data_IF_443355189155
#
_entry.id   IF_443355189155
#
_cell.length_a   1.000
_cell.length_b   1.000
_cell.length_c   1.000
_cell.angle_alpha   90.00
_cell.angle_beta   90.00
_cell.angle_gamma   90.00
#
_symmetry.space_group_name_H-M   'P 1'
#
loop_
_entity.id
_entity.type
_entity.pdbx_description
1 polymer ?
#
# COMPACT_ATOMS: atom_id res chain seq x y z
N UNK A 1 17.55 -14.25 -9.50
CA UNK A 1 16.32 -13.52 -9.47
C UNK A 1 15.07 -13.75 -10.50
N UNK A 2 15.64 -13.82 -11.49
CA UNK A 2 14.63 -13.78 -12.48
C UNK A 2 13.93 -14.96 -13.04
N UNK A 3 14.45 -16.15 -13.12
CA UNK A 3 13.68 -17.34 -12.84
C UNK A 3 12.70 -17.33 -11.60
N UNK A 4 12.81 -16.66 -10.29
CA UNK A 4 12.50 -16.59 -9.29
C UNK A 4 11.32 -15.80 -9.33
N UNK A 5 11.36 -14.68 -9.73
CA UNK A 5 9.87 -13.33 -10.58
C UNK A 5 9.44 -14.24 -11.37
N UNK A 6 9.52 -15.34 -12.30
CA UNK A 6 8.83 -15.50 -13.28
C UNK A 6 7.80 -16.97 -13.02
N UNK A 7 8.27 -17.26 -11.93
CA UNK A 7 7.43 -18.60 -11.05
C UNK A 7 6.47 -17.43 -10.04
N UNK A 8 7.16 -16.43 -9.42
CA UNK A 8 6.05 -16.12 -8.53
C UNK A 8 4.79 -15.61 -9.67
N UNK A 9 5.09 -14.98 -10.46
CA UNK A 9 4.36 -14.42 -11.60
C UNK A 9 3.72 -15.18 -12.46
N UNK A 10 3.92 -16.44 -12.64
CA UNK A 10 3.24 -17.54 -12.93
C UNK A 10 2.09 -18.11 -12.13
N UNK A 11 2.51 -17.90 -10.91
CA UNK A 11 1.60 -18.41 -9.59
C UNK A 11 0.60 -17.91 -9.53
N UNK A 12 1.00 -16.10 -9.44
CA UNK A 12 -0.36 -15.04 -8.63
C UNK A 12 -0.72 -14.68 -10.31
N UNK A 13 -0.91 -15.04 -11.52
CA UNK A 13 -1.31 -14.72 -12.94
C UNK A 13 -3.29 -15.59 -12.82
N UNK A 14 -2.52 -16.63 -12.12
CA UNK A 14 -3.66 -17.19 -11.70
C UNK A 14 -5.09 -17.07 -10.52
N UNK A 15 -4.66 -15.62 -10.03
CA UNK A 15 -6.08 -15.22 -9.36
C UNK A 15 -6.59 -14.41 -10.32
N UNK A 16 -6.24 -13.89 -11.52
CA UNK A 16 -7.19 -13.22 -12.42
C UNK A 16 -7.58 -11.66 -12.14
N UNK A 17 -9.10 -11.87 -11.75
CA UNK A 17 -9.71 -10.20 -11.76
C UNK A 17 -9.77 -10.14 -10.25
N UNK A 18 -9.01 -11.31 -9.54
CA UNK A 18 -8.99 -11.35 -7.88
C UNK A 18 -7.24 -11.03 -7.28
N UNK A 19 -6.54 -11.34 -8.44
CA UNK A 19 -5.11 -10.58 -8.07
C UNK A 19 -4.52 -9.29 -7.76
N UNK A 20 -5.57 -8.67 -7.73
CA UNK A 20 -4.98 -6.99 -7.41
C UNK A 20 -3.60 -6.41 -7.61
N UNK A 21 -3.33 -5.92 -6.96
CA UNK A 21 -1.53 -5.34 -7.16
C UNK A 21 -0.87 -6.18 -6.46
N UNK A 22 0.59 -6.71 -6.65
CA UNK A 22 1.25 -7.86 -6.15
C UNK A 22 2.35 -6.29 -5.62
N UNK A 23 3.00 -6.98 -4.49
CA UNK A 23 3.33 -5.80 -3.47
C UNK A 23 5.14 -6.26 -3.12
N UNK A 24 5.95 -5.16 -3.71
CA UNK A 24 7.65 -5.53 -3.56
C UNK A 24 7.97 -4.67 -2.34
N UNK A 25 8.35 -5.06 -1.42
CA UNK A 25 8.38 -3.92 -0.30
C UNK A 25 9.95 -4.45 -0.37
N UNK A 26 10.75 -3.51 0.04
CA UNK A 26 12.10 -3.65 0.41
C UNK A 26 12.95 -3.80 1.37
N UNK A 27 13.74 -4.20 2.40
CA UNK A 27 14.25 -3.80 2.92
C UNK A 27 15.21 -2.72 3.19
N UNK A 28 15.13 -2.48 4.51
CA UNK A 28 15.72 -0.92 4.94
C UNK A 28 17.54 -0.60 4.50
N UNK A 29 18.11 -2.00 4.56
CA UNK A 29 19.85 -1.79 4.13
C UNK A 29 19.24 -1.31 2.37
N UNK A 30 17.99 -1.41 1.60
CA UNK A 30 17.95 -1.09 0.70
C UNK A 30 18.11 0.31 0.12
N UNK A 31 19.00 1.12 -0.16
CA UNK A 31 19.50 2.70 -0.12
C UNK A 31 19.52 3.05 -1.50
N UNK A 32 19.72 4.36 -1.87
CA UNK A 32 19.74 4.86 -3.13
C UNK A 32 20.62 4.76 -4.04
N UNK A 33 21.93 4.10 -3.16
CA UNK A 33 22.96 3.61 -4.43
C UNK A 33 23.10 2.19 -5.42
N UNK A 34 21.43 1.53 -4.86
CA UNK A 34 21.02 0.30 -5.01
C UNK A 34 19.93 1.45 -6.18
N UNK A 35 19.43 2.41 -6.70
CA UNK A 35 18.43 2.69 -7.68
C UNK A 35 18.67 2.00 -9.26
N UNK A 36 19.85 1.50 -9.43
CA UNK A 36 20.35 0.94 -10.90
C UNK A 36 19.89 -0.39 -10.64
N UNK A 37 19.60 -1.23 -9.57
CA UNK A 37 19.58 -2.27 -9.30
C UNK A 37 17.52 -2.92 -9.33
N UNK A 38 16.92 -1.59 -8.79
CA UNK A 38 15.74 -1.63 -9.05
C UNK A 38 15.31 -0.94 -9.80
N UNK A 39 15.60 -0.15 -10.70
CA UNK A 39 15.77 0.02 -12.35
C UNK A 39 15.73 -0.94 -12.97
N UNK A 40 16.91 -1.98 -12.98
CA UNK A 40 16.87 -3.26 -13.87
C UNK A 40 15.53 -3.92 -13.32
N UNK A 41 15.36 -4.12 -12.10
CA UNK A 41 14.14 -5.12 -11.24
C UNK A 41 12.74 -4.52 -12.32
N UNK A 42 12.06 -3.34 -12.16
CA UNK A 42 11.03 -2.80 -12.50
C UNK A 42 11.04 -2.92 -14.11
N UNK A 43 12.12 -2.60 -14.40
CA UNK A 43 12.18 -2.75 -16.48
C UNK A 43 11.79 -4.11 -16.52
N UNK A 44 12.29 -5.39 -15.73
CA UNK A 44 12.70 -6.79 -16.68
C UNK A 44 11.04 -7.30 -15.66
N UNK A 45 10.52 -6.66 -15.35
CA UNK A 45 9.44 -7.08 -14.29
C UNK A 45 7.50 -6.78 -15.11
N UNK A 46 6.87 -8.42 -15.27
CA UNK A 46 6.30 -8.67 -16.21
C UNK A 46 4.98 -7.34 -15.99
N UNK A 47 4.90 -6.77 -17.32
CA UNK A 47 4.18 -5.43 -17.10
C UNK A 47 2.84 -5.66 -17.26
N UNK A 48 2.09 -6.75 -17.60
CA UNK A 48 0.71 -7.33 -17.44
C UNK A 48 0.25 -7.72 -15.93
N UNK A 49 1.16 -7.76 -15.12
CA UNK A 49 0.99 -7.91 -13.33
C UNK A 49 1.09 -6.37 -12.58
N UNK A 50 0.09 -5.99 -12.21
CA UNK A 50 0.43 -4.59 -11.69
C UNK A 50 1.38 -4.80 -10.08
N UNK A 51 2.06 -3.83 -10.36
CA UNK A 51 3.26 -4.22 -9.44
C UNK A 51 3.02 -2.87 -8.30
N UNK A 52 3.25 -2.37 -7.14
CA UNK A 52 3.73 -1.80 -5.94
C UNK A 52 4.79 -2.12 -5.68
N UNK A 53 5.58 -0.87 -5.28
CA UNK A 53 6.91 -1.07 -4.70
C UNK A 53 6.89 0.20 -3.48
N UNK A 54 7.47 -0.41 -2.52
CA UNK A 54 7.48 0.27 -0.93
C UNK A 54 9.39 0.51 -0.95
N UNK A 55 9.43 1.69 -0.52
CA UNK A 55 11.07 1.78 -0.11
C UNK A 55 11.44 2.52 1.44
N UNK A 56 11.96 1.70 2.39
CA UNK A 56 12.20 2.19 3.92
C UNK A 56 13.18 2.70 4.32
N UNK A 57 14.41 2.81 3.67
CA UNK A 57 15.35 3.40 4.25
C UNK A 57 15.20 5.05 3.97
N UNK A 58 15.36 5.91 4.79
CA UNK A 58 15.18 7.67 4.86
C UNK A 58 15.88 7.92 3.94
N UNK A 59 16.65 7.95 3.19
CA UNK A 59 17.97 8.19 2.42
C UNK A 59 16.83 8.44 1.04
N UNK A 60 16.36 7.55 0.75
CA UNK A 60 15.39 7.89 -0.43
C UNK A 60 14.32 9.38 -0.56
N UNK A 61 14.33 9.40 0.51
CA UNK A 61 13.28 10.62 1.29
C UNK A 61 13.91 11.89 1.36
N UNK A 62 14.81 12.03 1.55
CA UNK A 62 15.89 13.07 2.80
C UNK A 62 16.27 14.23 1.06
N UNK A 63 16.88 13.41 0.09
CA UNK A 63 17.48 14.05 -0.86
C UNK A 63 16.19 13.97 -2.22
N UNK A 64 15.64 15.79 -2.72
CA UNK A 64 14.55 15.29 -2.89
C UNK A 64 14.57 15.09 -5.11
N UNK A 65 15.83 15.11 -5.04
CA UNK A 65 16.40 14.80 -6.46
C UNK A 65 16.60 13.03 -6.57
N UNK A 66 16.60 12.40 -5.61
CA UNK A 66 17.01 10.78 -5.26
C UNK A 66 15.56 10.42 -5.51
N UNK A 67 14.58 11.23 -4.69
CA UNK A 67 12.99 10.71 -4.72
C UNK A 67 12.52 10.99 -5.51
N UNK A 68 12.59 12.59 -6.01
CA UNK A 68 12.44 12.43 -7.97
C UNK A 68 12.79 11.49 -8.78
N UNK A 69 13.81 10.78 -9.05
CA UNK A 69 14.24 9.83 -9.58
C UNK A 69 13.72 8.29 -9.63
N UNK A 70 13.69 7.87 -8.47
CA UNK A 70 12.39 7.05 -7.85
C UNK A 70 11.54 6.83 -8.60
N UNK A 71 10.94 8.15 -7.99
CA UNK A 71 9.54 8.56 -8.83
C UNK A 71 9.26 7.90 -9.82
N UNK A 72 10.73 9.13 -11.18
CA UNK A 72 9.93 8.91 -12.26
C UNK A 72 10.18 7.26 -12.59
N UNK A 73 11.36 6.29 -12.00
CA UNK A 73 11.34 5.16 -12.40
C UNK A 73 9.87 5.08 -12.13
N UNK A 74 9.18 5.04 -11.12
CA UNK A 74 7.68 4.12 -11.09
C UNK A 74 6.88 4.63 -12.24
N UNK A 75 6.99 5.81 -12.70
CA UNK A 75 5.82 6.92 -13.36
C UNK A 75 6.21 6.25 -14.82
N UNK A 76 7.15 5.75 -14.96
CA UNK A 76 8.13 5.62 -16.68
C UNK A 76 7.39 3.78 -16.49
N UNK A 77 7.27 3.10 -15.82
CA UNK A 77 7.25 1.83 -16.18
C UNK A 77 5.58 1.85 -15.34
N UNK A 78 4.51 2.45 -14.91
CA UNK A 78 3.26 2.55 -14.39
C UNK A 78 3.13 1.58 -13.25
N UNK A 79 4.18 1.40 -12.06
CA UNK A 79 4.21 0.90 -10.89
C UNK A 79 3.56 1.98 -10.24
N UNK A 80 3.07 1.21 -9.36
CA UNK A 80 2.65 2.13 -7.82
C UNK A 80 3.71 2.35 -6.76
N UNK A 81 3.92 3.65 -6.11
CA UNK A 81 4.27 4.08 -4.78
C UNK A 81 3.75 3.63 -3.84
N UNK A 82 3.94 2.91 -2.78
CA UNK A 82 3.57 2.46 -1.77
C UNK A 82 3.89 3.68 -0.51
N UNK A 83 2.30 4.33 -0.26
CA UNK A 83 2.38 5.08 0.59
C UNK A 83 2.47 4.39 2.30
N UNK A 84 3.35 4.91 2.99
CA UNK A 84 3.47 4.38 4.55
C UNK A 84 2.96 5.44 5.33
N UNK A 85 2.07 5.25 6.05
CA UNK A 85 1.66 6.03 6.82
C UNK A 85 2.12 5.17 8.32
N UNK A 86 2.93 5.79 9.12
CA UNK A 86 3.08 5.26 10.59
C UNK A 86 3.59 5.95 11.38
N UNK A 87 3.47 6.22 12.79
CA UNK A 87 3.77 6.94 13.82
C UNK A 87 5.67 6.95 13.69
N UNK A 88 5.52 8.53 14.25
CA UNK A 88 6.98 8.80 14.49
C UNK A 88 8.17 8.89 13.23
N UNK A 89 7.04 8.38 11.59
CA UNK A 89 8.23 8.29 10.55
C UNK A 89 7.57 9.46 9.62
N UNK A 90 7.03 10.47 9.91
CA UNK A 90 6.68 12.05 9.29
C UNK A 90 7.54 12.15 8.10
N UNK A 91 8.85 11.76 8.30
CA UNK A 91 9.93 11.97 7.09
C UNK A 91 9.67 11.34 6.44
N UNK A 92 9.03 10.09 6.11
CA UNK A 92 8.60 9.23 4.70
C UNK A 92 7.36 9.55 4.08
N UNK A 93 6.56 10.39 4.73
CA UNK A 93 5.10 10.25 4.31
C UNK A 93 4.80 11.06 3.04
N UNK A 94 5.11 10.92 1.77
CA UNK A 94 5.42 11.46 0.74
C UNK A 94 4.44 12.15 -0.12
N UNK A 95 3.01 11.40 -0.12
CA UNK A 95 1.91 11.77 -1.01
C UNK A 95 2.33 11.82 -2.37
N UNK A 96 3.03 10.74 -2.59
CA UNK A 96 3.49 10.96 -4.34
C UNK A 96 3.02 9.50 -4.84
N UNK A 97 1.65 10.07 -5.44
CA UNK A 97 1.19 8.69 -6.81
C UNK A 97 2.40 9.34 -7.95
N UNK A 98 2.28 7.36 -8.72
CA UNK A 98 3.64 7.48 -9.06
C UNK A 98 2.46 6.75 -10.66
N UNK A 99 1.38 6.43 -10.40
CA UNK A 99 0.49 5.70 -11.38
C UNK A 99 -1.29 6.52 -11.34
N UNK A 100 -2.11 5.50 -11.89
CA UNK A 100 -3.39 6.02 -11.32
C UNK A 100 -3.88 5.36 -10.10
N UNK A 101 -3.19 4.69 -8.97
CA UNK A 101 -3.62 3.58 -8.25
C UNK A 101 -3.07 4.15 -6.86
N UNK A 102 -3.79 4.48 -5.75
CA UNK A 102 -3.17 4.91 -4.26
C UNK A 102 -3.17 3.34 -3.68
N UNK A 103 -1.97 2.99 -3.95
CA UNK A 103 -1.54 2.02 -2.37
C UNK A 103 -1.35 2.61 -1.43
N UNK A 104 -2.03 2.07 -0.36
CA UNK A 104 -1.49 2.82 1.02
C UNK A 104 -1.34 2.15 2.67
N UNK A 105 -0.35 2.10 3.19
CA UNK A 105 -0.25 1.17 4.11
C UNK A 105 -0.43 2.04 5.00
N UNK A 106 -1.47 1.94 6.14
CA UNK A 106 -1.87 2.69 7.41
C UNK A 106 -1.25 1.88 8.35
N UNK A 107 0.00 2.05 9.15
CA UNK A 107 0.25 1.34 10.40
C UNK A 107 -0.15 2.09 11.51
N UNK A 108 -1.40 1.40 12.16
CA UNK A 108 -1.06 2.04 13.37
C UNK A 108 -0.38 1.69 14.63
N UNK A 109 -0.69 2.55 15.60
CA UNK A 109 0.36 2.91 17.14
C UNK A 109 -0.50 1.88 18.11
N UNK A 110 -1.95 1.53 17.79
CA UNK A 110 -2.60 1.65 19.19
C UNK A 110 -2.64 2.69 20.10
N UNK A 111 -2.58 4.34 19.78
CA UNK A 111 -3.05 5.11 19.85
C UNK A 111 -4.44 5.61 19.93
N UNK A 112 -5.25 6.90 20.21
CA UNK A 112 -6.12 7.32 20.07
C UNK A 112 -5.85 8.21 18.58
N UNK A 113 -5.01 8.71 18.70
CA UNK A 113 -4.38 9.30 17.46
C UNK A 113 -4.75 8.31 15.44
N UNK A 114 -4.48 7.38 16.24
CA UNK A 114 -5.14 6.20 14.73
C UNK A 114 -6.29 6.68 14.24
N UNK A 115 -7.00 7.29 14.86
CA UNK A 115 -8.48 7.68 14.30
C UNK A 115 -8.58 8.63 13.59
N UNK A 116 -7.60 10.01 14.24
CA UNK A 116 -7.58 11.29 13.61
C UNK A 116 -6.72 11.14 12.44
N UNK A 117 -5.39 10.30 12.65
CA UNK A 117 -4.99 10.04 11.51
C UNK A 117 -5.89 9.49 10.14
N UNK A 118 -6.45 8.31 10.66
CA UNK A 118 -7.29 8.17 9.30
C UNK A 118 -8.63 8.61 8.70
N UNK A 119 -8.99 9.47 9.47
CA UNK A 119 -9.75 10.70 9.09
C UNK A 119 -9.02 11.55 8.24
N UNK A 120 -7.25 11.72 8.56
CA UNK A 120 -7.28 12.97 7.64
C UNK A 120 -6.58 12.28 6.21
N UNK A 121 -6.99 11.11 6.29
CA UNK A 121 -7.02 10.38 4.65
C UNK A 121 -7.97 10.54 3.73
N UNK A 122 -9.01 10.97 4.24
CA UNK A 122 -10.21 10.92 4.02
C UNK A 122 -10.37 12.10 2.73
N UNK A 123 -10.11 13.46 3.56
CA UNK A 123 -9.83 14.64 1.93
C UNK A 123 -9.07 14.35 1.12
N UNK A 124 -7.78 13.48 1.26
CA UNK A 124 -6.58 13.48 0.22
C UNK A 124 -7.15 12.58 -0.93
N UNK A 125 -7.67 11.52 -0.49
CA UNK A 125 -8.38 10.51 -1.27
C UNK A 125 -9.25 10.90 -2.19
N UNK A 126 -10.53 11.89 -1.09
CA UNK A 126 -11.47 12.78 -2.02
C UNK A 126 -10.53 13.34 -3.23
N UNK A 127 -9.94 14.47 -3.21
CA UNK A 127 -9.25 14.72 -4.03
C UNK A 127 -8.25 14.36 -4.73
N UNK A 128 -7.98 13.05 -4.55
CA UNK A 128 -7.13 12.42 -5.52
C UNK A 128 -7.98 11.71 -6.49
N UNK A 129 -9.34 11.37 -5.72
CA UNK A 129 -10.55 10.75 -6.51
C UNK A 129 -10.95 11.43 -7.72
N UNK A 130 -11.29 13.19 -7.33
CA UNK A 130 -11.52 13.86 -8.13
C UNK A 130 -9.93 14.26 -9.18
N UNK A 131 -9.01 14.26 -9.35
CA UNK A 131 -8.04 14.37 -9.71
C UNK A 131 -8.06 13.08 -10.74
N UNK A 132 -8.64 12.07 -11.20
CA UNK A 132 -8.55 10.74 -11.58
C UNK A 132 -7.74 9.31 -11.00
N UNK A 133 -8.19 9.27 -9.65
CA UNK A 133 -7.70 8.23 -8.95
C UNK A 133 -8.70 6.76 -9.79
N UNK A 134 -8.57 6.26 -9.89
CA UNK A 134 -8.95 4.92 -10.37
C UNK A 134 -8.68 3.35 -9.61
N UNK A 135 -7.69 3.18 -9.10
CA UNK A 135 -8.29 2.11 -7.82
C UNK A 135 -7.58 2.91 -6.63
N UNK A 136 -8.06 2.41 -5.12
CA UNK A 136 -7.90 2.71 -4.18
C UNK A 136 -7.17 1.36 -3.11
N UNK A 137 -6.62 1.04 -2.73
CA UNK A 137 -6.25 -0.02 -1.87
C UNK A 137 -5.29 0.47 -0.51
N UNK A 138 -6.18 0.40 0.10
CA UNK A 138 -5.78 0.81 1.62
C UNK A 138 -5.80 -0.32 2.86
N UNK A 139 -4.43 -0.46 3.43
CA UNK A 139 -4.46 -1.29 4.00
C UNK A 139 -4.22 -0.95 5.21
N UNK A 140 -5.00 -1.49 6.64
CA UNK A 140 -5.11 -1.13 7.66
C UNK A 140 -3.99 -2.23 8.55
N UNK A 141 -2.83 -2.05 8.82
CA UNK A 141 -2.30 -3.31 9.95
C UNK A 141 -1.69 -2.33 11.65
N UNK A 142 -1.68 -3.12 12.23
CA UNK A 142 -1.86 -3.21 13.55
C UNK A 142 -0.68 -4.31 14.32
N UNK A 143 -0.09 -3.57 15.29
CA UNK A 143 0.72 -4.87 16.35
C UNK A 143 -0.14 -5.68 17.18
N UNK A 144 -1.36 -5.05 17.30
CA UNK A 144 -2.44 -6.07 18.15
C UNK A 144 -3.73 -6.16 16.83
N UNK A 145 -3.89 -7.11 16.77
CA UNK A 145 -5.15 -7.40 15.70
C UNK A 145 -6.23 -7.48 16.15
N UNK A 146 -6.79 -7.64 17.50
CA UNK A 146 -8.35 -7.34 17.96
C UNK A 146 -8.75 -6.03 16.94
N UNK A 147 -7.86 -4.88 16.95
CA UNK A 147 -8.48 -3.25 16.83
C UNK A 147 -8.52 -3.09 15.87
N UNK A 148 -7.75 -3.94 14.16
CA UNK A 148 -7.74 -3.42 13.17
C UNK A 148 -9.35 -3.68 12.56
N UNK A 149 -9.96 -4.49 12.69
CA UNK A 149 -11.39 -4.29 12.14
C UNK A 149 -12.40 -3.45 12.52
N UNK A 150 -12.19 -2.67 13.47
CA UNK A 150 -12.50 -1.41 14.18
C UNK A 150 -12.19 -0.54 13.43
N UNK A 151 -10.86 -0.34 13.35
CA UNK A 151 -10.36 1.11 12.80
C UNK A 151 -10.91 0.89 11.11
N UNK A 152 -10.62 -0.21 10.27
CA UNK A 152 -11.03 -0.50 9.10
C UNK A 152 -12.37 -0.13 9.34
N UNK A 153 -13.14 -0.56 9.56
CA UNK A 153 -14.91 -0.70 9.95
C UNK A 153 -15.13 1.26 9.93
N UNK A 154 -14.59 1.80 11.33
CA UNK A 154 -14.55 3.40 11.30
C UNK A 154 -14.15 4.09 9.67
N UNK A 155 -12.62 3.48 9.12
CA UNK A 155 -12.30 4.49 7.91
C UNK A 155 -13.21 3.65 6.89
N UNK A 156 -13.70 2.95 6.69
CA UNK A 156 -14.83 2.83 5.37
C UNK A 156 -15.98 3.48 5.33
N UNK A 157 -16.92 3.53 6.67
CA UNK A 157 -18.05 3.90 7.12
C UNK A 157 -17.61 5.82 6.82
N UNK A 158 -16.54 6.38 7.22
CA UNK A 158 -16.21 7.63 6.75
C UNK A 158 -15.99 7.67 5.10
N UNK A 159 -14.96 7.01 4.63
CA UNK A 159 -14.76 6.96 2.98
C UNK A 159 -16.14 6.88 2.55
N UNK A 160 -16.87 5.70 2.98
CA UNK A 160 -18.25 5.79 2.14
C UNK A 160 -18.89 6.96 2.05
N UNK A 161 -19.19 7.69 2.94
CA UNK A 161 -20.01 8.79 2.99
C UNK A 161 -19.32 10.15 2.67
N UNK A 162 -18.26 9.99 2.64
CA UNK A 162 -17.39 11.15 1.98
C UNK A 162 -17.27 10.97 0.49
N UNK A 163 -17.16 9.75 -0.31
CA UNK A 163 -17.23 9.50 -1.52
C UNK A 163 -18.35 9.38 -2.25
N UNK A 164 -19.52 8.84 -1.46
CA UNK A 164 -20.35 8.16 -1.74
C UNK A 164 -20.76 6.78 -2.94
N UNK A 165 -19.86 5.99 -2.20
CA UNK A 165 -19.64 4.50 -2.53
C UNK A 165 -19.92 3.69 -1.20
N UNK A 166 -19.93 2.59 -1.94
CA UNK A 166 -20.59 1.36 -0.83
C UNK A 166 -19.26 0.46 -0.88
N UNK A 167 -18.25 0.66 -0.29
CA UNK A 167 -17.29 -0.33 0.09
C UNK A 167 -18.08 -1.14 1.33
N UNK A 168 -17.87 -2.74 1.08
CA UNK A 168 -18.65 -3.37 1.68
C UNK A 168 -17.60 -3.24 3.53
N UNK A 169 -18.18 -3.16 4.56
CA UNK A 169 -17.62 -3.17 5.98
C UNK A 169 -17.25 -4.06 6.71
N UNK A 170 -16.25 -4.68 6.77
CA UNK A 170 -15.87 -6.16 7.42
C UNK A 170 -16.70 -6.30 8.30
N UNK A 171 -17.46 -7.78 8.39
CA UNK A 171 -18.86 -8.41 9.66
C UNK A 171 -17.42 -9.00 11.12
N UNK A 172 -17.75 -8.43 12.35
CA UNK A 172 -17.19 -8.85 12.94
C UNK A 172 -17.32 -10.38 13.06
N UNK A 173 -16.39 -11.23 12.79
CA UNK A 173 -16.70 -12.78 13.33
C UNK A 173 -17.20 -13.28 14.61
N UNK A 174 -18.27 -13.69 14.67
CA UNK A 174 -18.61 -14.53 15.58
C UNK A 174 -17.55 -15.49 15.87
N UNK A 175 -17.03 -15.30 17.54
CA UNK A 175 -16.04 -16.17 17.79
C UNK A 175 -15.30 -17.28 16.81
N UNK A 176 -14.02 -16.93 16.08
CA UNK A 176 -13.70 -18.03 15.65
C UNK A 176 -12.94 -19.35 16.04
N UNK A 177 -13.85 -19.96 16.07
CA UNK A 177 -13.84 -22.19 16.76
C UNK A 177 -12.50 -22.05 15.98
N UNK A 178 -11.64 -22.34 17.11
CA UNK A 178 -10.46 -23.17 16.76
C UNK A 178 -10.31 -24.04 15.76
N UNK A 179 -9.70 -24.14 14.75
CA UNK A 179 -9.39 -25.18 13.68
C UNK A 179 -9.10 -26.76 14.41
N UNK A 180 -9.38 -27.04 15.98
CA UNK A 180 -9.11 -28.13 16.20
C UNK A 180 -10.26 -28.29 17.53
N UNK A 181 -11.20 -27.64 17.26
CA UNK A 181 -12.51 -27.61 18.04
C UNK A 181 -12.88 -28.91 17.54
N UNK A 182 -13.20 -30.10 17.83
CA UNK A 182 -13.70 -31.22 17.35
C UNK A 182 -14.70 -31.96 18.74
N UNK A 183 -16.18 -31.63 18.83
CA UNK A 183 -17.35 -32.25 19.51
C UNK A 183 -16.94 -33.38 20.18
#
# INVERSE_FOLDING_TARGET
VKERVEDFCNAVVNFEEKLGSVFLQLHDNFNPKDLEKLKKFVKDFPREIPLAVEVRNKDWFENPRVHNDFCQLLEDNNVANIIVDTAGRRDMLHMRLTNSTAFIRFVGANHSSDISRLEDWIPRIEKWKEQGLQKLYFFVHQNVEVESPLLAEHFIKKLNAALKINVPVPKKKPGQGNLFDFD
#
